data_IF_516016646201
#
_entry.id   IF_516016646201
#
_cell.length_a   1.000
_cell.length_b   1.000
_cell.length_c   1.000
_cell.angle_alpha   90.00
_cell.angle_beta   90.00
_cell.angle_gamma   90.00
#
_symmetry.space_group_name_H-M   'P 1'
#
loop_
_entity.id
_entity.type
_entity.pdbx_description
1 polymer ?
#
# COMPACT_ATOMS: atom_id res chain seq x y z
N UNK A 1 -31.05 -8.67 -20.43
CA UNK A 1 -30.72 -7.65 -19.40
C UNK A 1 -29.49 -7.61 -19.06
N UNK A 2 -28.26 -7.32 -19.36
CA UNK A 2 -27.02 -7.41 -18.51
C UNK A 2 -27.03 -6.17 -17.50
N UNK A 3 -26.99 -6.22 -16.16
CA UNK A 3 -26.39 -5.59 -15.17
C UNK A 3 -25.30 -5.16 -15.33
N UNK A 4 -24.65 -4.85 -16.24
CA UNK A 4 -23.54 -4.35 -16.18
C UNK A 4 -23.07 -3.40 -14.46
N UNK A 5 -22.38 -4.43 -13.92
CA UNK A 5 -21.89 -3.69 -12.05
C UNK A 5 -20.25 -2.74 -12.72
N UNK A 6 -20.75 -1.64 -12.50
CA UNK A 6 -19.54 -0.38 -12.51
C UNK A 6 -18.99 -0.99 -11.16
N UNK A 7 -17.76 -1.39 -11.88
CA UNK A 7 -16.28 -1.92 -10.85
C UNK A 7 -15.54 -0.25 -10.61
N UNK A 8 -15.96 -0.01 -9.11
CA UNK A 8 -15.85 1.51 -8.89
C UNK A 8 -14.19 1.38 -8.47
N UNK A 9 -12.94 1.73 -9.64
CA UNK A 9 -11.99 1.50 -9.83
C UNK A 9 -11.42 2.42 -8.29
N UNK A 10 -11.67 2.37 -6.47
CA UNK A 10 -10.86 3.06 -6.12
C UNK A 10 -9.62 3.06 -6.01
N UNK A 11 -9.29 3.71 -6.98
CA UNK A 11 -7.85 4.40 -7.15
C UNK A 11 -7.33 5.76 -6.84
N UNK A 12 -7.15 5.43 -5.53
CA UNK A 12 -6.68 6.57 -4.67
C UNK A 12 -5.83 6.13 -3.89
N UNK A 13 -4.55 6.02 -4.37
CA UNK A 13 -3.08 5.92 -3.40
C UNK A 13 -2.14 7.10 -3.79
N UNK A 14 -1.70 7.60 -4.67
CA UNK A 14 -1.49 8.45 -5.53
C UNK A 14 -0.98 9.38 -6.12
N UNK A 15 -2.42 10.80 -5.39
CA UNK A 15 -2.59 11.99 -6.47
C UNK A 15 -2.16 13.05 -5.47
N UNK A 16 -0.64 13.26 -5.78
CA UNK A 16 0.07 14.71 -4.98
C UNK A 16 1.01 15.21 -6.51
N UNK A 17 0.54 16.56 -6.95
CA UNK A 17 0.98 17.25 -7.30
C UNK A 17 0.81 18.43 -8.19
N UNK A 18 0.22 19.15 -8.39
CA UNK A 18 0.56 20.20 -9.54
C UNK A 18 1.81 21.19 -8.75
N UNK A 19 2.41 22.04 -9.82
CA UNK A 19 3.60 22.52 -9.05
C UNK A 19 3.10 24.39 -9.12
N UNK A 20 3.41 24.97 -8.00
CA UNK A 20 3.68 26.47 -8.10
C UNK A 20 2.13 26.90 -7.02
N UNK A 21 2.14 26.67 -5.28
CA UNK A 21 2.14 27.57 -4.91
C UNK A 21 2.70 27.68 -3.28
N UNK A 22 3.48 28.30 -2.95
CA UNK A 22 4.52 28.48 -1.65
C UNK A 22 3.19 28.07 -0.56
N UNK A 23 4.21 27.36 0.15
CA UNK A 23 3.54 26.77 1.54
C UNK A 23 2.52 26.62 2.18
N UNK A 24 2.14 25.59 1.73
CA UNK A 24 0.79 24.70 2.24
C UNK A 24 1.26 23.45 2.55
N UNK A 25 2.75 23.12 2.87
CA UNK A 25 3.25 21.86 3.45
C UNK A 25 2.19 21.51 4.57
N UNK A 26 0.36 20.87 4.04
CA UNK A 26 -0.40 21.22 5.24
C UNK A 26 -0.53 18.80 4.49
N UNK A 27 0.46 18.47 4.75
CA UNK A 27 -0.27 16.84 4.72
C UNK A 27 0.16 16.64 3.27
N UNK A 28 1.31 16.31 2.60
CA UNK A 28 1.44 15.05 2.27
C UNK A 28 1.82 14.34 2.99
N UNK A 29 0.69 13.12 3.69
CA UNK A 29 1.19 12.48 4.82
C UNK A 29 2.41 11.72 4.52
N UNK A 30 3.49 11.76 5.60
CA UNK A 30 4.97 11.17 5.36
C UNK A 30 4.82 9.69 5.05
N UNK A 31 5.33 9.37 4.37
CA UNK A 31 4.67 8.11 3.58
C UNK A 31 5.19 6.69 4.78
N UNK A 32 6.48 6.83 5.70
CA UNK A 32 6.63 6.23 6.89
C UNK A 32 5.66 6.14 7.93
N UNK A 33 4.71 7.03 7.79
CA UNK A 33 3.79 7.33 8.79
C UNK A 33 2.07 6.62 8.06
N UNK A 34 2.13 6.58 6.90
CA UNK A 34 0.76 5.90 6.27
C UNK A 34 1.05 4.24 6.43
N UNK A 35 2.80 3.96 6.32
CA UNK A 35 2.66 2.40 6.69
C UNK A 35 3.20 2.56 7.95
N UNK A 36 3.31 2.96 8.94
CA UNK A 36 3.07 2.57 10.26
C UNK A 36 1.79 2.39 11.11
N UNK A 37 0.48 3.51 10.14
CA UNK A 37 -0.60 3.55 10.57
C UNK A 37 -1.37 2.20 10.29
N UNK A 38 -0.85 2.07 8.94
CA UNK A 38 -1.48 0.66 8.13
C UNK A 38 -1.17 -0.52 8.97
N UNK A 39 0.20 -0.72 9.29
CA UNK A 39 0.68 -1.25 10.35
C UNK A 39 0.18 -2.00 11.55
N UNK A 40 -0.28 -0.56 12.35
CA UNK A 40 -0.88 -0.18 13.24
C UNK A 40 -2.71 -0.78 13.37
N UNK A 41 -3.26 -1.13 11.88
CA UNK A 41 -4.05 -1.71 11.80
C UNK A 41 -4.50 -3.03 12.07
N UNK A 42 -5.86 -3.01 12.70
CA UNK A 42 -6.49 -5.04 12.82
C UNK A 42 -5.80 -5.75 11.81
N UNK A 43 -5.52 -5.31 10.71
CA UNK A 43 -4.98 -6.50 9.64
C UNK A 43 -4.01 -6.35 9.38
N UNK A 44 -2.48 -5.33 9.73
CA UNK A 44 -1.47 -4.80 9.56
C UNK A 44 -0.94 -5.54 10.75
N UNK A 45 -1.36 -5.57 12.13
CA UNK A 45 -1.39 -6.29 13.25
C UNK A 45 -1.03 -7.77 13.20
N UNK A 46 -1.80 -8.33 12.26
CA UNK A 46 -2.01 -9.97 11.49
C UNK A 46 -1.12 -10.23 11.17
N UNK A 47 -0.44 -9.06 10.14
CA UNK A 47 0.40 -9.50 8.82
C UNK A 47 1.44 -9.32 9.55
N UNK A 48 2.02 -8.69 10.61
CA UNK A 48 2.75 -8.31 11.52
C UNK A 48 3.14 -9.36 12.45
N UNK A 49 2.47 -10.31 12.67
CA UNK A 49 2.14 -11.84 13.45
C UNK A 49 2.81 -12.53 13.17
N UNK A 50 1.96 -12.75 11.52
CA UNK A 50 2.60 -13.56 10.75
C UNK A 50 3.62 -13.81 9.98
N UNK A 51 4.34 -12.65 9.53
CA UNK A 51 5.77 -11.88 9.18
C UNK A 51 6.72 -12.40 10.50
N UNK A 52 6.27 -12.36 12.05
CA UNK A 52 6.77 -12.99 13.27
C UNK A 52 7.40 -14.53 12.91
N UNK A 53 6.23 -14.82 12.96
CA UNK A 53 5.91 -16.62 12.56
C UNK A 53 6.99 -17.24 11.32
N UNK A 54 7.37 -16.14 10.45
CA UNK A 54 7.93 -16.72 9.49
C UNK A 54 9.05 -16.40 9.40
N UNK A 55 9.64 -15.52 10.20
CA UNK A 55 10.88 -15.00 10.55
C UNK A 55 11.53 -15.96 11.29
N UNK A 56 10.42 -16.33 13.01
CA UNK A 56 11.52 -17.37 13.74
C UNK A 56 11.40 -18.82 13.08
N UNK A 57 10.58 -19.25 12.29
CA UNK A 57 11.02 -20.26 11.62
C UNK A 57 12.14 -20.52 10.45
N UNK A 58 11.72 -19.11 9.54
CA UNK A 58 13.25 -19.22 8.69
C UNK A 58 14.56 -18.65 9.19
N UNK A 59 14.98 -18.45 10.78
CA UNK A 59 16.46 -17.62 11.05
C UNK A 59 16.97 -19.35 11.01
N UNK A 60 18.43 -18.88 11.14
CA UNK A 60 19.42 -19.69 11.45
C UNK A 60 19.74 -19.81 12.97
N UNK A 61 19.32 -20.88 13.71
CA UNK A 61 19.42 -21.14 15.27
C UNK A 61 20.79 -20.80 15.71
N UNK A 62 21.62 -21.29 14.55
CA UNK A 62 23.16 -20.82 15.06
C UNK A 62 23.60 -19.03 15.45
N UNK A 63 23.58 -18.62 14.14
CA UNK A 63 23.17 -17.23 13.84
C UNK A 63 22.56 -16.41 14.58
N UNK A 64 21.65 -16.80 15.43
CA UNK A 64 20.74 -16.12 16.45
C UNK A 64 21.57 -16.42 18.05
N UNK A 65 21.81 -17.83 17.98
CA UNK A 65 22.35 -18.02 19.09
C UNK A 65 24.11 -16.82 19.20
N UNK A 66 24.87 -17.07 18.18
CA UNK A 66 25.70 -16.00 18.24
C UNK A 66 25.52 -14.62 18.12
N UNK A 67 24.67 -14.14 17.53
CA UNK A 67 24.23 -12.43 17.66
C UNK A 67 23.03 -12.22 19.15
N UNK A 68 23.47 -12.92 19.59
CA UNK A 68 22.35 -12.85 20.90
C UNK A 68 20.98 -12.83 20.45
N UNK A 69 20.30 -12.61 19.85
CA UNK A 69 18.88 -12.19 19.13
C UNK A 69 17.88 -13.29 19.95
N UNK A 70 16.96 -13.20 20.34
CA UNK A 70 16.14 -13.97 21.18
C UNK A 70 14.57 -13.76 20.51
N UNK A 71 13.57 -14.48 19.98
CA UNK A 71 12.75 -14.77 19.42
C UNK A 71 11.86 -14.21 19.30
N UNK A 72 11.74 -13.14 20.03
CA UNK A 72 10.46 -12.49 20.80
C UNK A 72 10.96 -11.08 19.95
N UNK A 73 12.54 -10.59 19.41
CA UNK A 73 12.86 -9.27 19.42
C UNK A 73 12.43 -10.04 17.59
N UNK A 74 12.51 -10.86 16.95
CA UNK A 74 12.17 -10.98 15.34
C UNK A 74 11.35 -10.27 14.91
N UNK A 75 9.91 -10.43 15.37
CA UNK A 75 9.04 -9.68 14.89
C UNK A 75 9.05 -8.25 14.91
N UNK A 76 9.46 -7.60 16.08
CA UNK A 76 9.13 -5.83 15.93
C UNK A 76 10.42 -5.34 15.07
N UNK A 77 11.75 -6.21 14.79
CA UNK A 77 12.72 -5.92 13.98
C UNK A 77 12.41 -6.41 12.47
N UNK A 78 11.52 -7.01 12.00
CA UNK A 78 10.97 -7.47 11.02
C UNK A 78 10.03 -6.59 10.70
N UNK A 79 9.37 -6.48 11.44
CA UNK A 79 7.95 -4.95 11.56
C UNK A 79 8.98 -3.62 10.79
N UNK A 80 9.81 -3.62 11.81
CA UNK A 80 10.82 -1.98 11.31
C UNK A 80 11.34 -2.27 10.15
N UNK A 81 12.10 -3.39 9.42
CA UNK A 81 12.57 -3.35 7.70
C UNK A 81 10.96 -3.61 6.70
N UNK A 82 9.90 -4.04 7.05
CA UNK A 82 8.58 -3.68 6.50
C UNK A 82 8.57 -2.39 6.15
N UNK A 83 8.72 -1.28 7.48
CA UNK A 83 8.54 -0.09 7.72
C UNK A 83 9.48 0.67 6.69
N UNK A 84 10.82 0.25 6.65
CA UNK A 84 11.87 1.09 6.39
C UNK A 84 11.81 0.76 4.52
N UNK A 85 11.22 -0.48 4.05
CA UNK A 85 10.97 -1.00 2.32
C UNK A 85 10.48 -0.81 2.03
N UNK A 86 9.13 -0.72 2.14
CA UNK A 86 7.27 -0.14 2.34
C UNK A 86 7.47 1.55 2.05
N UNK A 87 8.19 1.90 3.07
CA UNK A 87 8.39 2.89 2.93
C UNK A 87 9.52 3.92 1.14
N UNK A 88 10.45 3.41 0.98
CA UNK A 88 11.24 3.13 0.01
C UNK A 88 10.33 2.99 -1.42
N UNK A 89 9.45 1.71 -1.28
CA UNK A 89 8.72 0.93 -2.16
C UNK A 89 7.27 2.55 -3.07
N UNK A 90 7.07 2.49 -1.48
CA UNK A 90 6.14 3.88 -1.80
C UNK A 90 6.81 4.98 -2.64
N UNK A 91 7.62 4.98 -2.02
CA UNK A 91 8.28 6.54 -2.68
C UNK A 91 8.62 6.42 -4.17
N UNK A 92 9.08 5.36 -3.98
CA UNK A 92 9.78 4.66 -6.01
C UNK A 92 8.56 4.76 -6.69
N UNK A 93 7.46 4.15 -6.06
CA UNK A 93 6.03 4.07 -7.14
C UNK A 93 5.35 5.38 -7.49
N UNK A 94 5.62 6.00 -6.17
CA UNK A 94 4.88 7.96 -6.20
C UNK A 94 5.75 8.63 -7.25
N UNK A 95 7.49 8.31 -7.44
CA UNK A 95 8.03 9.17 -8.22
C UNK A 95 7.78 8.44 -9.72
N UNK A 96 7.34 7.66 -9.93
CA UNK A 96 6.83 6.79 -11.07
C UNK A 96 5.95 7.63 -11.67
N UNK A 97 4.87 7.68 -11.05
CA UNK A 97 3.49 7.80 -11.21
C UNK A 97 3.70 9.32 -11.29
N UNK A 98 3.99 10.23 -10.84
CA UNK A 98 4.12 11.73 -10.36
C UNK A 98 4.88 12.05 -11.87
N UNK A 99 6.08 11.24 -12.08
CA UNK A 99 6.42 11.53 -13.98
C UNK A 99 6.00 11.65 -14.78
N UNK A 100 4.66 10.22 -14.71
CA UNK A 100 3.66 9.73 -15.84
C UNK A 100 2.79 10.45 -15.87
N UNK A 101 2.27 11.58 -15.02
CA UNK A 101 1.38 12.22 -14.76
C UNK A 101 1.36 13.95 -14.80
N UNK A 102 2.40 14.24 -14.98
CA UNK A 102 3.05 15.81 -14.98
C UNK A 102 3.01 16.07 -16.29
N UNK A 103 3.19 14.92 -17.21
CA UNK A 103 3.02 15.50 -18.79
C UNK A 103 1.80 15.33 -19.18
N UNK A 104 0.68 14.60 -18.82
CA UNK A 104 -0.99 15.38 -18.85
C UNK A 104 -1.71 15.04 -17.41
N UNK A 105 -1.85 16.66 -16.85
CA UNK A 105 -2.55 16.94 -15.93
C UNK A 105 -4.06 16.45 -16.09
N UNK A 106 -4.38 15.98 -15.36
CA UNK A 106 -5.95 15.64 -15.29
C UNK A 106 -6.82 17.40 -14.78
N UNK A 107 -7.67 17.66 -15.80
CA UNK A 107 -8.55 18.63 -15.99
C UNK A 107 -9.17 19.04 -14.64
N UNK A 108 -9.28 18.13 -14.02
CA UNK A 108 -10.23 18.19 -12.64
C UNK A 108 -9.70 18.15 -11.73
N UNK A 109 -8.27 18.18 -11.28
CA UNK A 109 -7.82 17.79 -10.16
C UNK A 109 -7.66 18.64 -9.35
N UNK A 110 -7.92 20.26 -9.67
CA UNK A 110 -7.90 21.02 -8.60
C UNK A 110 -9.26 21.71 -7.91
N UNK A 111 -10.06 20.71 -8.24
CA UNK A 111 -11.55 20.83 -8.10
C UNK A 111 -11.56 19.74 -7.30
N UNK A 112 -11.28 18.31 -7.53
CA UNK A 112 -11.34 17.23 -6.98
C UNK A 112 -10.59 17.29 -5.60
N UNK A 113 -9.07 17.88 -5.42
CA UNK A 113 -8.43 18.35 -4.35
C UNK A 113 -9.76 19.49 -3.31
N UNK A 114 -10.41 20.43 -3.80
CA UNK A 114 -10.83 21.43 -3.11
C UNK A 114 -12.25 20.46 -2.49
N UNK A 115 -12.72 19.41 -3.18
CA UNK A 115 -13.78 18.92 -2.83
C UNK A 115 -13.57 18.06 -1.56
N UNK A 116 -12.33 17.83 -0.91
CA UNK A 116 -12.06 16.91 0.28
C UNK A 116 -12.17 17.67 1.60
N UNK A 117 -12.55 19.29 1.60
CA UNK A 117 -13.07 19.94 2.50
C UNK A 117 -14.58 19.97 2.35
N UNK A 118 -14.83 19.38 1.93
CA UNK A 118 -16.64 18.93 1.94
C UNK A 118 -16.62 17.99 3.04
N UNK A 119 -18.07 17.93 3.99
CA UNK A 119 -18.15 16.99 5.37
C UNK A 119 -18.71 15.70 5.07
N UNK A 120 -19.66 15.37 3.83
CA UNK A 120 -19.93 14.60 2.55
C UNK A 120 -18.66 13.86 2.62
N UNK A 121 -17.84 14.47 1.83
CA UNK A 121 -15.99 13.86 1.04
C UNK A 121 -15.44 13.73 2.19
N UNK A 122 -15.35 14.26 3.14
CA UNK A 122 -14.32 13.76 4.74
C UNK A 122 -14.77 12.37 5.30
N UNK A 123 -16.29 12.36 5.46
CA UNK A 123 -16.82 11.04 6.00
C UNK A 123 -16.88 9.71 5.17
N UNK A 124 -16.87 10.39 3.92
CA UNK A 124 -16.41 9.20 2.69
C UNK A 124 -14.60 8.54 2.75
N UNK A 125 -13.95 9.69 3.01
CA UNK A 125 -12.43 9.63 3.20
C UNK A 125 -12.07 8.72 4.38
N UNK A 126 -12.69 9.05 5.48
CA UNK A 126 -12.71 8.60 6.86
C UNK A 126 -13.27 7.10 6.72
N UNK A 127 -14.41 6.73 6.30
CA UNK A 127 -15.18 5.64 5.93
C UNK A 127 -14.02 4.40 4.92
N UNK A 128 -12.93 5.58 3.74
CA UNK A 128 -12.42 4.17 2.91
C UNK A 128 -10.78 3.89 3.68
N UNK A 129 -10.77 5.01 4.70
CA UNK A 129 -9.45 4.86 5.61
C UNK A 129 -8.83 2.89 5.86
N UNK A 130 -9.78 1.99 6.14
CA UNK A 130 -9.31 0.47 6.32
C UNK A 130 -8.92 0.47 4.90
N UNK A 131 -9.67 0.54 3.72
CA UNK A 131 -9.33 -0.15 2.67
C UNK A 131 -8.33 0.49 2.41
N UNK A 132 -7.51 1.47 2.35
CA UNK A 132 -6.68 2.39 2.00
C UNK A 132 -5.18 1.25 2.35
N UNK A 133 -5.38 1.52 3.78
CA UNK A 133 -4.44 1.32 4.49
C UNK A 133 -4.11 -0.72 4.46
N UNK A 134 -5.13 -1.19 4.27
CA UNK A 134 -5.46 -2.78 3.66
C UNK A 134 -4.59 -2.91 2.11
N UNK A 135 -4.72 -1.78 0.96
CA UNK A 135 -4.15 -1.74 -0.12
C UNK A 135 -2.95 -1.37 -0.34
N UNK A 136 -2.33 -0.70 0.80
CA UNK A 136 -0.86 -0.54 0.95
C UNK A 136 0.09 -1.52 1.66
N UNK A 137 -0.65 -1.94 2.69
CA UNK A 137 0.03 -3.68 3.28
C UNK A 137 0.17 -4.69 2.12
N UNK A 138 -0.95 -5.03 1.42
CA UNK A 138 -1.23 -5.77 0.48
C UNK A 138 0.14 -5.84 -0.83
N UNK A 139 -0.03 -4.36 -0.86
CA UNK A 139 0.77 -3.94 -2.00
C UNK A 139 2.59 -4.28 -1.82
N UNK A 140 2.95 -3.82 -0.47
CA UNK A 140 4.09 -4.23 0.46
C UNK A 140 4.21 -5.38 0.48
N UNK A 141 3.20 -6.67 1.27
CA UNK A 141 3.61 -7.62 1.46
C UNK A 141 3.50 -8.54 -0.08
N UNK A 142 2.93 -8.57 -0.70
CA UNK A 142 2.72 -8.92 -2.48
C UNK A 142 4.47 -8.68 -3.25
N UNK A 143 5.01 -7.26 -2.41
CA UNK A 143 5.89 -7.56 -3.29
C UNK A 143 7.02 -7.85 -2.42
N UNK A 144 7.04 -7.58 -1.82
CA UNK A 144 8.45 -8.33 -0.48
C UNK A 144 8.45 -10.30 -0.58
N UNK A 145 7.19 -10.42 -0.68
CA UNK A 145 7.10 -11.74 -1.12
C UNK A 145 7.80 -12.29 -2.00
N UNK A 146 7.21 -11.65 -3.26
CA UNK A 146 7.65 -11.73 -4.45
C UNK A 146 9.62 -12.20 -4.77
N UNK A 147 9.67 -10.59 -3.84
CA UNK A 147 11.06 -9.84 -3.96
C UNK A 147 11.80 -11.55 -3.14
N UNK A 148 11.41 -11.71 -1.85
CA UNK A 148 12.15 -13.17 -1.42
C UNK A 148 12.02 -14.32 -2.27
N UNK A 149 11.06 -14.55 -3.29
CA UNK A 149 10.78 -15.71 -4.23
C UNK A 149 12.10 -15.16 -5.17
N UNK A 150 12.24 -14.40 -5.72
CA UNK A 150 13.33 -14.20 -6.70
C UNK A 150 14.79 -14.15 -6.62
N UNK A 151 14.87 -13.24 -5.41
CA UNK A 151 16.15 -13.05 -4.81
C UNK A 151 16.80 -14.05 -3.78
N UNK A 152 15.72 -15.49 -3.96
CA UNK A 152 16.01 -16.46 -3.36
C UNK A 152 16.31 -16.34 -1.39
N UNK A 153 15.76 -15.61 -1.44
CA UNK A 153 15.55 -15.24 0.38
C UNK A 153 15.21 -16.39 0.90
N UNK A 154 15.72 -17.01 1.91
CA UNK A 154 15.02 -18.23 2.99
C UNK A 154 13.98 -17.46 4.11
N UNK A 155 13.05 -16.84 3.40
CA UNK A 155 12.30 -16.41 3.87
C UNK A 155 10.71 -16.73 3.46
N UNK A 156 9.83 -17.52 4.69
CA UNK A 156 8.28 -17.94 4.40
C UNK A 156 7.49 -16.53 4.05
N UNK A 157 6.90 -16.91 3.17
CA UNK A 157 5.43 -15.96 2.27
C UNK A 157 4.56 -15.91 3.92
N UNK A 158 4.48 -14.46 3.64
CA UNK A 158 3.29 -13.54 4.52
C UNK A 158 1.90 -13.15 4.14
N UNK A 159 2.49 -12.78 2.46
CA UNK A 159 0.83 -12.40 1.91
C UNK A 159 -0.40 -13.26 1.55
N UNK A 160 -1.12 -13.19 1.80
CA UNK A 160 -2.78 -14.21 2.26
C UNK A 160 -2.72 -14.90 1.27
N UNK A 161 -2.61 -13.93 -0.03
CA UNK A 161 -2.83 -14.93 -1.43
C UNK A 161 -1.68 -15.37 -2.10
N UNK A 162 -0.49 -15.65 -1.60
CA UNK A 162 0.27 -15.73 -1.85
C UNK A 162 0.68 -16.78 -1.29
N UNK A 163 0.46 -17.14 0.46
CA UNK A 163 0.30 -18.63 1.54
C UNK A 163 -1.15 -18.99 1.50
N UNK A 164 -1.86 -19.02 1.01
CA UNK A 164 -3.46 -19.46 1.12
C UNK A 164 -3.82 -19.48 2.42
N UNK A 165 -3.59 -18.15 3.38
CA UNK A 165 -3.94 -18.05 4.61
C UNK A 165 -5.04 -17.45 4.90
N UNK A 166 -6.17 -18.38 4.63
CA UNK A 166 -7.87 -17.17 4.69
C UNK A 166 -8.02 -16.80 5.86
N UNK A 167 -7.37 -17.33 6.80
CA UNK A 167 -8.12 -16.30 8.53
C UNK A 167 -7.09 -15.37 8.17
N UNK A 168 -6.30 -15.05 7.68
CA UNK A 168 -5.36 -13.90 7.19
C UNK A 168 -6.50 -13.01 6.08
N UNK A 169 -6.77 -13.90 5.57
CA UNK A 169 -7.35 -13.18 4.05
C UNK A 169 -8.75 -12.78 4.53
N UNK A 170 -9.51 -13.27 5.42
CA UNK A 170 -10.33 -12.29 6.24
C UNK A 170 -10.50 -11.38 6.96
N UNK A 171 -9.75 -11.11 7.42
CA UNK A 171 -8.87 -10.51 8.32
C UNK A 171 -8.54 -8.90 7.72
N UNK A 172 -8.63 -9.03 6.18
CA UNK A 172 -8.65 -7.80 5.40
C UNK A 172 -9.69 -7.07 4.92
N UNK A 173 -10.22 -5.37 5.41
CA UNK A 173 -11.20 -4.94 5.40
C UNK A 173 -12.21 -4.73 3.74
N UNK A 174 -11.44 -5.02 2.82
CA UNK A 174 -11.54 -4.42 1.44
C UNK A 174 -13.23 -5.07 1.16
N UNK A 175 -13.94 -6.19 1.25
CA UNK A 175 -15.25 -6.56 0.73
C UNK A 175 -15.80 -5.56 1.60
N UNK A 176 -15.77 -5.74 3.03
CA UNK A 176 -16.72 -4.88 3.70
C UNK A 176 -16.73 -3.73 3.84
N UNK A 177 -15.84 -3.21 3.78
CA UNK A 177 -15.63 -1.57 3.44
C UNK A 177 -16.21 -1.30 2.01
N UNK A 178 -15.96 -2.04 0.87
CA UNK A 178 -16.45 -1.23 -0.41
C UNK A 178 -18.21 -1.57 -0.44
N UNK A 179 -18.58 -2.50 0.18
CA UNK A 179 -19.93 -2.72 0.57
C UNK A 179 -20.44 -0.96 1.25
N UNK A 180 -19.83 -0.56 2.39
CA UNK A 180 -20.36 0.36 3.08
C UNK A 180 -20.07 1.85 2.06
N UNK A 181 -19.07 1.67 1.67
CA UNK A 181 -18.88 3.32 0.67
C UNK A 181 -19.70 3.22 -0.49
N UNK A 182 -20.04 1.86 -1.24
CA UNK A 182 -21.21 1.76 -2.48
C UNK A 182 -22.63 2.30 -1.21
N UNK A 183 -22.52 1.66 -0.56
CA UNK A 183 -24.53 1.97 0.27
C UNK A 183 -24.40 3.27 1.03
N UNK A 184 -23.16 3.69 1.10
CA UNK A 184 -22.85 5.08 1.56
C UNK A 184 -23.19 6.20 0.83
N UNK A 185 -22.41 6.17 -0.47
CA UNK A 185 -22.32 7.15 -1.87
C UNK A 185 -24.07 6.63 -2.89
N UNK A 186 -24.66 5.92 -2.35
CA UNK A 186 -25.98 5.21 -3.09
C UNK A 186 -27.26 6.04 -2.49
N UNK A 187 -26.93 5.78 -1.31
CA UNK A 187 -27.78 6.76 -0.20
C UNK A 187 -27.77 8.37 -0.15
N UNK A 188 -26.35 8.60 -0.80
CA UNK A 188 -26.45 10.46 0.10
C UNK A 188 -26.85 10.74 -1.43
N UNK A 189 -27.19 12.28 -1.13
CA UNK A 189 -27.83 13.19 -1.94
C UNK A 189 -27.08 14.13 -2.17
N UNK A 190 -25.52 14.18 -1.45
CA UNK A 190 -24.65 15.27 -1.33
C UNK A 190 -24.54 15.32 -3.06
N UNK A 191 -24.49 16.81 -3.75
CA UNK A 191 -23.53 16.92 -5.30
C UNK A 191 -22.44 17.08 -4.68
N UNK A 192 -21.62 17.53 -3.75
CA UNK A 192 -20.05 17.40 -3.72
C UNK A 192 -19.70 15.67 -3.59
N UNK A 193 -20.31 14.97 -2.89
CA UNK A 193 -19.59 13.67 -2.82
C UNK A 193 -19.90 13.02 -4.05
N UNK A 194 -21.43 13.34 -5.04
CA UNK A 194 -21.15 12.60 -6.36
C UNK A 194 -20.08 13.01 -7.45
N UNK A 195 -19.90 14.36 -7.19
CA UNK A 195 -18.97 15.03 -8.21
C UNK A 195 -17.11 14.49 -7.55
N UNK A 196 -17.34 14.19 -6.31
CA UNK A 196 -15.96 13.88 -5.77
C UNK A 196 -15.56 12.40 -6.70
N UNK A 197 -16.60 11.48 -6.29
CA UNK A 197 -16.27 10.19 -6.94
C UNK A 197 -16.11 9.93 -8.43
N UNK A 198 -16.95 11.26 -9.16
CA UNK A 198 -16.80 11.41 -10.76
C UNK A 198 -15.63 11.69 -10.98
N UNK A 199 -15.18 12.99 -10.46
CA UNK A 199 -13.40 13.12 -10.36
C UNK A 199 -12.54 11.79 -10.06
N UNK A 200 -12.76 11.51 -8.83
CA UNK A 200 -11.63 10.56 -8.69
C UNK A 200 -11.92 9.33 -9.66
N UNK A 201 -12.70 9.15 -10.73
CA UNK A 201 -13.17 7.89 -11.60
C UNK A 201 -11.96 8.47 -12.79
N UNK A 202 -11.96 9.79 -12.98
CA UNK A 202 -11.51 10.49 -14.16
C UNK A 202 -10.24 10.41 -13.91
N UNK A 203 -9.79 10.61 -12.84
CA UNK A 203 -8.42 11.20 -11.75
C UNK A 203 -7.84 9.27 -12.61
N UNK A 204 -8.28 8.46 -11.70
CA UNK A 204 -7.53 7.10 -11.86
C UNK A 204 -7.80 6.26 -13.37
N UNK A 205 -8.65 7.15 -14.38
CA UNK A 205 -8.68 6.83 -15.49
C UNK A 205 -7.37 7.40 -16.26
N UNK A 206 -7.18 8.43 -15.81
CA UNK A 206 -6.06 9.39 -16.73
C UNK A 206 -4.93 8.69 -16.36
N UNK A 207 -4.67 8.68 -15.05
CA UNK A 207 -3.59 7.99 -14.66
C UNK A 207 -2.72 7.06 -14.89
N UNK A 208 -3.77 5.72 -14.85
CA UNK A 208 -3.83 4.41 -15.95
C UNK A 208 -3.23 4.77 -16.93
N UNK A 209 -3.95 5.42 -17.72
CA UNK A 209 -3.44 5.78 -19.78
C UNK A 209 -2.28 5.95 -19.20
N UNK A 210 -1.80 7.24 -18.55
CA UNK A 210 -0.22 7.93 -18.52
C UNK A 210 0.67 6.90 -18.26
N UNK A 211 0.27 5.78 -17.14
CA UNK A 211 1.30 4.64 -16.84
C UNK A 211 1.38 3.96 -17.82
N UNK A 212 0.14 3.74 -18.78
CA UNK A 212 0.17 2.64 -19.76
C UNK A 212 1.02 3.28 -21.37
N UNK A 213 1.39 4.58 -21.38
CA UNK A 213 2.19 5.21 -22.17
C UNK A 213 3.56 5.66 -21.68
N UNK A 214 3.78 4.85 -21.07
CA UNK A 214 5.22 5.20 -20.17
C UNK A 214 6.26 4.68 -21.41
N UNK A 215 7.06 5.54 -21.25
CA UNK A 215 8.26 4.88 -22.22
C UNK A 215 9.39 3.61 -21.56
N UNK A 216 9.16 4.35 -19.61
CA UNK A 216 10.11 3.59 -19.15
C UNK A 216 9.39 2.08 -18.65
N UNK A 217 9.59 0.63 -18.58
CA UNK A 217 8.80 0.02 -17.56
C UNK A 217 8.74 0.73 -16.22
N UNK A 218 7.71 0.25 -15.70
CA UNK A 218 7.22 0.75 -14.28
C UNK A 218 8.48 -0.58 -13.17
N UNK A 219 8.73 0.34 -12.23
CA UNK A 219 9.83 -0.30 -11.38
C UNK A 219 9.01 -2.04 -10.96
N UNK A 220 9.77 -2.73 -10.84
CA UNK A 220 9.13 -4.07 -11.14
C UNK A 220 9.62 -4.40 -9.49
N UNK A 221 8.76 -5.59 -8.24
CA UNK A 221 8.96 -5.76 -7.80
C UNK A 221 10.78 -6.49 -6.60
N UNK A 222 11.25 -6.49 -7.75
CA UNK A 222 12.67 -7.02 -7.77
C UNK A 222 13.54 -5.99 -8.06
N UNK A 223 12.70 -4.68 -8.07
CA UNK A 223 14.01 -3.51 -7.65
C UNK A 223 13.36 -2.63 -6.36
N UNK A 224 12.63 -2.64 -5.88
CA UNK A 224 12.30 -2.23 -4.53
C UNK A 224 12.88 -1.97 -3.33
N UNK A 225 13.38 -3.78 -3.53
CA UNK A 225 13.73 -4.58 -1.87
C UNK A 225 15.08 -4.96 -2.68
N UNK A 226 15.55 -4.42 -3.44
CA UNK A 226 17.07 -4.65 -3.39
C UNK A 226 17.70 -4.41 -2.37
N UNK A 227 18.80 -4.92 -1.96
CA UNK A 227 19.60 -4.91 -0.70
C UNK A 227 18.69 -4.87 0.78
N UNK A 228 17.30 -5.50 0.84
CA UNK A 228 17.21 -5.89 1.77
C UNK A 228 17.34 -7.52 2.70
N UNK A 229 18.12 -7.82 1.95
CA UNK A 229 18.85 -9.40 2.47
C UNK A 229 19.89 -8.71 3.30
N UNK A 230 20.62 -7.64 3.45
CA UNK A 230 21.41 -7.05 4.26
C UNK A 230 21.06 -6.82 5.71
N UNK A 231 19.78 -5.94 5.67
CA UNK A 231 18.80 -6.11 6.96
C UNK A 231 17.68 -7.20 7.02
N UNK A 232 17.71 -7.95 6.31
CA UNK A 232 17.26 -9.86 6.72
C UNK A 232 18.32 -10.50 7.17
N UNK A 233 19.74 -10.54 6.86
CA UNK A 233 20.90 -11.33 7.14
C UNK A 233 21.24 -10.70 8.96
N UNK A 234 20.72 -9.38 9.45
CA UNK A 234 20.50 -9.17 10.79
C UNK A 234 19.58 -9.55 11.41
N UNK A 235 18.87 -10.24 11.20
CA UNK A 235 17.69 -11.07 11.29
C UNK A 235 17.92 -12.68 11.45
N UNK A 236 19.14 -12.91 10.74
CA UNK A 236 19.75 -14.57 11.10
C UNK A 236 18.80 -14.95 9.48
N UNK A 237 18.50 -14.65 8.91
CA UNK A 237 17.74 -15.01 7.46
C UNK A 237 18.97 -14.87 6.10
N UNK A 238 18.95 -16.27 5.67
CA UNK A 238 19.93 -16.26 4.67
C UNK A 238 19.14 -16.26 3.14
N UNK A 239 20.00 -15.73 2.35
CA UNK A 239 19.74 -15.43 0.65
C UNK A 239 20.41 -17.05 0.32
N UNK A 240 19.39 -17.30 -0.74
CA UNK A 240 19.84 -18.59 -1.67
C UNK A 240 21.01 -18.25 -2.56
N UNK A 241 22.07 -19.02 -2.50
CA UNK A 241 23.05 -19.31 -3.08
C UNK A 241 22.38 -19.46 -4.88
#
# INVERSE_FOLDING_TARGET
MPFSRPTIVIALLLSAASPTCAQTQEKAQDKATLVREALASRYGKALTAELGKSLRASADPACLTDKGLAADQLEPRGRDIVIRWGTHMLDGASAFIDRQTSDNPFAGAAELESLKSNPDVKRYLAMEEPIRQAKILDLIFEHFDRYNVIARVKLGGVYPLQTGNEALLRLNPTDATEERLETFARKSRSKALKRFLQLSDQEAIAQSAAIRKASSPAPFPHTFFKGVETDLAELCIRSGN
#
